data_IF_950949361482
#
_entry.id   IF_950949361482
#
_cell.length_a   1.000
_cell.length_b   1.000
_cell.length_c   1.000
_cell.angle_alpha   90.00
_cell.angle_beta   90.00
_cell.angle_gamma   90.00
#
_symmetry.space_group_name_H-M   'P 1'
#
loop_
_entity.id
_entity.type
_entity.pdbx_description
1 polymer ?
#
# COMPACT_ATOMS: atom_id res chain seq x y z
N UNK A 1 37.36 -19.55 -26.33
CA UNK A 1 36.36 -20.10 -26.65
C UNK A 1 35.30 -18.90 -27.52
N UNK A 2 34.57 -19.72 -28.55
CA UNK A 2 33.19 -18.57 -29.44
C UNK A 2 31.58 -18.63 -28.30
N UNK A 3 32.16 -19.98 -26.91
CA UNK A 3 31.04 -19.67 -26.16
C UNK A 3 31.37 -19.73 -24.85
N UNK A 4 32.06 -17.94 -24.84
CA UNK A 4 32.70 -17.19 -23.58
C UNK A 4 31.13 -16.50 -22.92
N UNK A 5 30.24 -17.06 -22.81
CA UNK A 5 29.00 -16.84 -21.93
C UNK A 5 29.34 -16.44 -20.84
N UNK A 6 29.39 -15.05 -19.89
CA UNK A 6 29.74 -15.49 -18.71
C UNK A 6 28.92 -16.38 -17.80
N UNK A 7 29.35 -16.62 -16.98
CA UNK A 7 28.02 -17.80 -16.34
C UNK A 7 27.09 -17.09 -15.34
N UNK A 8 26.17 -17.20 -15.61
CA UNK A 8 24.65 -16.61 -15.24
C UNK A 8 24.75 -16.99 -13.68
N UNK A 9 25.35 -15.68 -12.69
CA UNK A 9 25.22 -15.61 -11.33
C UNK A 9 23.31 -15.52 -11.06
N UNK A 10 22.52 -16.81 -11.36
CA UNK A 10 21.11 -17.62 -11.04
C UNK A 10 21.34 -17.44 -9.00
N UNK A 11 21.80 -16.61 -8.26
CA UNK A 11 21.29 -16.63 -6.59
C UNK A 11 20.33 -15.44 -6.35
N UNK A 12 19.22 -15.91 -6.43
CA UNK A 12 18.16 -14.85 -6.02
C UNK A 12 18.74 -14.54 -4.65
N UNK A 13 18.74 -13.41 -3.82
CA UNK A 13 19.45 -12.53 -2.65
C UNK A 13 18.38 -12.94 -1.60
N UNK A 14 17.23 -12.67 -2.17
CA UNK A 14 15.75 -12.62 -1.26
C UNK A 14 15.60 -13.73 -0.52
N UNK A 15 14.92 -13.51 0.51
CA UNK A 15 14.70 -14.69 1.41
C UNK A 15 13.41 -15.09 1.10
N UNK A 16 13.26 -16.87 1.34
CA UNK A 16 12.28 -17.15 0.99
C UNK A 16 11.41 -17.35 2.12
N UNK A 17 9.84 -17.47 2.47
CA UNK A 17 9.16 -17.27 3.23
C UNK A 17 9.38 -18.45 4.76
N UNK A 18 9.74 -19.77 4.10
CA UNK A 18 10.69 -20.65 5.02
C UNK A 18 11.83 -20.00 5.60
N UNK A 19 13.00 -19.54 5.09
CA UNK A 19 14.04 -19.18 5.60
C UNK A 19 13.87 -18.13 6.71
N UNK A 20 12.68 -17.24 6.32
CA UNK A 20 12.34 -16.22 7.24
C UNK A 20 11.90 -17.02 8.54
N UNK A 21 10.76 -17.61 8.36
CA UNK A 21 10.38 -19.03 9.15
C UNK A 21 11.32 -19.68 10.47
N UNK A 22 12.44 -19.85 9.61
CA UNK A 22 13.82 -20.46 10.31
C UNK A 22 14.58 -19.51 11.25
N UNK A 23 14.75 -18.40 10.64
CA UNK A 23 15.14 -17.29 11.32
C UNK A 23 14.24 -17.27 12.73
N UNK A 24 13.17 -16.58 12.48
CA UNK A 24 12.35 -16.14 13.57
C UNK A 24 12.03 -17.29 14.67
N UNK A 25 12.06 -18.44 14.02
CA UNK A 25 11.84 -19.95 15.06
C UNK A 25 13.21 -19.74 15.94
N UNK A 26 14.34 -19.66 15.50
CA UNK A 26 15.62 -19.94 16.08
C UNK A 26 15.63 -18.63 17.46
N UNK A 27 14.97 -17.50 16.85
CA UNK A 27 14.84 -16.16 17.64
C UNK A 27 14.26 -16.03 18.71
N UNK A 28 12.67 -16.41 18.54
CA UNK A 28 11.66 -17.31 19.36
C UNK A 28 12.10 -18.06 20.35
N UNK A 29 12.98 -18.83 19.81
CA UNK A 29 13.53 -20.37 21.12
C UNK A 29 14.67 -19.79 22.06
N UNK A 30 15.78 -18.81 21.33
CA UNK A 30 16.54 -18.09 22.55
C UNK A 30 15.95 -17.07 23.42
N UNK A 31 14.93 -16.10 22.53
CA UNK A 31 14.26 -15.52 24.00
C UNK A 31 12.97 -15.76 24.46
N UNK A 32 12.34 -16.98 24.36
CA UNK A 32 11.33 -17.33 25.16
C UNK A 32 10.03 -16.75 24.93
N UNK A 33 9.48 -15.70 23.55
CA UNK A 33 9.09 -14.91 23.52
C UNK A 33 7.45 -15.62 23.49
N UNK A 34 7.48 -16.93 22.83
CA UNK A 34 6.00 -17.58 22.76
C UNK A 34 4.99 -16.64 21.77
N UNK A 35 5.53 -15.85 20.56
CA UNK A 35 5.22 -15.26 19.32
C UNK A 35 4.56 -16.37 18.61
N UNK A 36 3.90 -15.88 17.08
CA UNK A 36 3.16 -16.67 16.17
C UNK A 36 4.19 -16.40 15.43
N UNK A 37 5.37 -17.57 15.37
CA UNK A 37 5.83 -17.56 14.34
C UNK A 37 5.11 -17.52 12.85
N UNK A 38 4.24 -18.06 12.17
CA UNK A 38 3.79 -18.26 11.26
C UNK A 38 2.96 -16.97 10.81
N UNK A 39 2.60 -15.98 11.76
CA UNK A 39 1.67 -14.52 11.43
C UNK A 39 3.42 -13.44 11.42
N UNK A 40 3.89 -13.82 11.97
CA UNK A 40 5.18 -12.91 12.16
C UNK A 40 6.00 -13.00 10.58
N UNK A 41 6.29 -14.22 10.30
CA UNK A 41 6.48 -14.76 9.43
C UNK A 41 6.61 -14.16 8.17
N UNK A 42 5.09 -14.59 8.01
CA UNK A 42 4.39 -13.89 7.06
C UNK A 42 4.00 -11.91 6.47
N UNK A 43 3.52 -11.87 7.96
CA UNK A 43 3.79 -10.06 7.52
C UNK A 43 5.50 -9.74 7.23
N UNK A 44 6.61 -10.10 8.13
CA UNK A 44 8.07 -9.90 7.32
C UNK A 44 7.43 -9.95 5.74
N UNK A 45 7.59 -11.62 5.46
CA UNK A 45 7.37 -11.87 4.01
C UNK A 45 6.65 -10.67 2.90
N UNK A 46 5.30 -10.48 3.84
CA UNK A 46 4.40 -9.79 2.91
C UNK A 46 4.30 -8.38 2.81
N UNK A 47 5.39 -7.84 3.38
CA UNK A 47 6.02 -6.64 3.08
C UNK A 47 7.06 -6.17 2.48
N UNK A 48 8.09 -7.41 2.39
CA UNK A 48 9.67 -7.09 2.51
C UNK A 48 9.95 -7.90 0.99
N UNK A 49 9.02 -8.99 0.81
CA UNK A 49 9.19 -9.78 -0.24
C UNK A 49 10.85 -10.52 -0.21
N UNK A 50 10.98 -10.83 1.01
CA UNK A 50 12.32 -11.25 1.07
C UNK A 50 13.66 -10.55 1.19
N UNK A 51 13.54 -8.96 0.96
CA UNK A 51 14.35 -8.25 0.64
C UNK A 51 15.52 -7.90 2.12
N UNK A 52 16.92 -8.54 1.89
CA UNK A 52 17.38 -8.95 2.79
C UNK A 52 17.26 -7.84 4.48
N UNK A 53 18.15 -6.67 3.87
CA UNK A 53 18.00 -5.53 4.58
C UNK A 53 16.77 -5.28 5.19
N UNK A 54 15.49 -5.61 4.37
CA UNK A 54 14.28 -4.80 5.20
C UNK A 54 13.99 -5.86 5.71
N UNK A 55 13.99 -6.97 6.27
CA UNK A 55 13.72 -8.19 6.92
C UNK A 55 14.71 -8.05 8.32
N UNK A 56 15.65 -7.77 8.05
CA UNK A 56 16.53 -8.01 9.27
C UNK A 56 16.35 -6.09 10.07
N UNK A 57 15.97 -5.17 9.41
CA UNK A 57 15.76 -4.01 10.08
C UNK A 57 14.64 -3.98 10.29
N UNK A 58 13.18 -4.77 9.96
CA UNK A 58 11.91 -4.88 10.95
C UNK A 58 12.45 -5.55 11.91
N UNK A 59 13.16 -6.68 12.07
CA UNK A 59 13.29 -7.62 13.53
C UNK A 59 13.86 -6.66 14.52
N UNK A 60 14.99 -5.82 13.67
CA UNK A 60 15.73 -4.90 15.01
C UNK A 60 15.03 -3.84 15.26
N UNK A 61 13.94 -3.47 14.56
CA UNK A 61 13.05 -2.47 15.09
C UNK A 61 12.21 -3.15 15.91
N UNK A 62 11.76 -4.18 15.98
CA UNK A 62 10.97 -4.27 16.89
C UNK A 62 11.40 -5.35 18.10
N UNK A 63 12.49 -5.87 18.03
CA UNK A 63 13.11 -6.01 19.15
C UNK A 63 14.00 -4.69 19.89
N UNK A 64 14.48 -3.85 19.80
CA UNK A 64 15.01 -2.95 19.88
C UNK A 64 14.71 -1.61 20.10
N UNK A 65 13.26 -1.11 19.84
CA UNK A 65 12.41 -0.26 19.52
C UNK A 65 11.21 -0.04 20.16
N UNK A 66 10.22 -1.32 19.78
CA UNK A 66 8.89 -1.59 19.72
C UNK A 66 8.92 -2.19 21.45
N UNK A 67 9.46 -3.06 21.88
CA UNK A 67 9.86 -3.94 22.85
C UNK A 67 10.58 -2.95 24.07
N UNK A 68 9.51 -2.73 24.86
CA UNK A 68 9.59 -1.80 25.84
C UNK A 68 9.44 -0.10 25.82
N UNK A 69 8.39 -0.18 24.94
CA UNK A 69 7.79 1.55 24.63
C UNK A 69 6.86 1.08 25.54
N UNK A 70 5.98 2.48 25.81
CA UNK A 70 4.79 2.52 26.95
C UNK A 70 3.52 1.75 25.92
N UNK A 71 3.44 1.43 24.89
CA UNK A 71 2.22 0.94 24.18
C UNK A 71 2.75 -0.64 24.27
N UNK A 72 3.95 -0.92 23.95
CA UNK A 72 4.60 -2.34 23.85
C UNK A 72 5.41 -2.97 25.27
N UNK A 73 5.62 -3.05 26.60
CA UNK A 73 6.01 -3.11 27.98
C UNK A 73 7.26 -4.66 27.71
N UNK A 74 7.19 -5.21 26.85
CA UNK A 74 7.96 -6.72 26.26
C UNK A 74 7.54 -7.23 25.03
N UNK A 75 8.48 -8.21 25.07
CA UNK A 75 9.17 -8.21 23.79
C UNK A 75 8.01 -9.25 22.81
N UNK A 76 7.09 -10.09 23.61
CA UNK A 76 5.94 -10.53 24.15
C UNK A 76 4.75 -9.61 22.98
N UNK A 77 4.52 -8.60 23.69
CA UNK A 77 3.56 -7.62 23.19
C UNK A 77 4.02 -6.92 22.02
N UNK A 78 5.26 -6.77 21.96
CA UNK A 78 5.86 -6.60 20.97
C UNK A 78 5.78 -6.84 19.53
N UNK A 79 5.96 -8.26 19.81
CA UNK A 79 6.39 -9.61 18.87
C UNK A 79 4.63 -9.52 17.86
N UNK A 80 3.78 -8.81 17.87
CA UNK A 80 2.60 -8.88 17.56
C UNK A 80 2.31 -8.42 15.75
N UNK A 81 1.63 -8.85 15.30
CA UNK A 81 1.24 -8.00 13.89
C UNK A 81 0.48 -6.38 14.99
N UNK A 82 0.37 -5.87 15.67
CA UNK A 82 0.48 -4.67 15.92
C UNK A 82 1.95 -3.81 16.19
N UNK A 83 2.69 -4.53 16.62
CA UNK A 83 4.03 -3.90 16.89
C UNK A 83 4.68 -3.85 15.33
N UNK A 84 4.44 -4.96 14.91
CA UNK A 84 4.71 -5.33 13.29
C UNK A 84 4.49 -4.03 12.49
N UNK A 85 3.01 -3.53 12.52
CA UNK A 85 2.81 -2.34 12.00
C UNK A 85 3.41 -0.83 12.76
N UNK A 86 3.12 -0.75 13.58
CA UNK A 86 4.48 0.30 14.17
C UNK A 86 5.92 0.08 13.99
N UNK A 87 6.83 -1.02 13.61
CA UNK A 87 7.72 -0.98 13.27
C UNK A 87 8.20 -0.52 11.91
N UNK A 88 7.54 -0.93 10.80
CA UNK A 88 6.56 -0.50 9.71
C UNK A 88 6.91 0.99 9.53
N UNK A 89 5.71 1.60 10.59
CA UNK A 89 6.04 3.17 10.37
C UNK A 89 6.99 3.75 11.02
N UNK A 90 7.98 3.19 11.74
CA UNK A 90 9.27 3.76 11.82
C UNK A 90 10.17 3.76 10.83
N UNK A 91 10.44 2.35 10.24
CA UNK A 91 10.99 2.23 8.95
C UNK A 91 10.94 3.36 8.10
N UNK A 92 9.34 3.39 7.72
CA UNK A 92 9.17 4.74 6.94
C UNK A 92 9.27 5.87 7.21
N UNK A 93 9.65 6.59 8.60
CA UNK A 93 10.23 7.84 9.11
C UNK A 93 11.66 7.70 9.49
N UNK A 94 12.22 7.23 9.23
CA UNK A 94 13.51 7.11 9.77
C UNK A 94 14.48 7.38 8.69
N UNK A 95 15.34 8.30 8.71
CA UNK A 95 16.43 8.66 7.67
C UNK A 95 16.95 7.21 7.82
N UNK A 96 17.77 6.11 6.40
CA UNK A 96 18.46 5.22 6.30
C UNK A 96 19.08 4.93 5.31
N UNK A 97 20.35 4.53 5.38
CA UNK A 97 20.93 4.64 4.02
C UNK A 97 20.35 4.13 2.63
N UNK A 98 19.67 3.09 2.54
CA UNK A 98 19.20 2.30 2.13
C UNK A 98 17.68 3.59 0.76
N UNK A 99 16.70 3.94 1.89
CA UNK A 99 16.20 5.26 1.40
C UNK A 99 16.86 6.31 0.87
N UNK A 100 17.66 6.89 1.38
CA UNK A 100 18.77 7.83 1.02
C UNK A 100 19.36 7.53 -0.64
N UNK A 101 19.56 6.21 -0.59
CA UNK A 101 19.96 5.53 -1.86
C UNK A 101 19.13 5.47 -3.10
N UNK A 102 17.76 5.35 -2.58
CA UNK A 102 16.59 5.10 -3.74
C UNK A 102 15.98 6.36 -3.77
N UNK A 103 16.18 7.31 -2.85
CA UNK A 103 15.32 8.65 -3.43
C UNK A 103 16.67 9.73 -4.33
N UNK A 104 17.40 9.03 -3.87
CA UNK A 104 18.99 9.76 -4.80
C UNK A 104 18.76 9.20 -6.25
N UNK A 105 18.93 7.83 -6.39
CA UNK A 105 18.29 7.34 -7.75
C UNK A 105 17.18 7.76 -8.66
N UNK A 106 15.80 8.35 -7.49
CA UNK A 106 15.02 9.59 -8.52
C UNK A 106 15.33 10.42 -9.30
N UNK A 107 16.12 11.23 -8.36
CA UNK A 107 16.52 12.78 -8.54
C UNK A 107 17.77 12.54 -10.06
N UNK A 108 19.06 11.33 -9.69
CA UNK A 108 19.92 10.80 -11.21
C UNK A 108 18.97 11.00 -11.92
N UNK A 109 17.96 10.16 -11.72
CA UNK A 109 17.21 9.54 -13.17
C UNK A 109 15.49 9.27 -13.30
N UNK A 110 15.40 11.05 -14.33
CA UNK A 110 13.85 11.58 -13.93
C UNK A 110 13.11 10.40 -15.09
N UNK A 111 13.44 9.75 -16.15
CA UNK A 111 12.84 8.50 -16.60
C UNK A 111 12.13 7.54 -15.48
N UNK A 112 13.23 7.35 -14.55
CA UNK A 112 12.67 6.00 -13.55
C UNK A 112 11.37 6.68 -12.58
N UNK A 113 11.37 8.39 -11.98
CA UNK A 113 10.30 8.83 -11.48
C UNK A 113 8.95 8.36 -12.53
N UNK A 114 9.37 8.59 -13.02
CA UNK A 114 7.92 8.73 -14.62
C UNK A 114 7.00 7.13 -14.27
N UNK A 115 8.16 6.43 -14.62
CA UNK A 115 7.88 4.72 -14.82
C UNK A 115 7.23 4.64 -13.66
N UNK A 116 7.48 4.72 -12.35
CA UNK A 116 6.88 4.12 -11.11
C UNK A 116 5.61 5.10 -10.50
N UNK A 117 5.89 6.31 -11.56
CA UNK A 117 4.68 6.83 -10.90
C UNK A 117 3.65 6.02 -11.52
N UNK A 118 4.00 6.01 -12.75
CA UNK A 118 2.62 5.10 -14.00
C UNK A 118 2.42 3.92 -13.33
N UNK A 119 3.28 3.15 -12.96
CA UNK A 119 3.26 1.95 -12.20
C UNK A 119 2.26 2.07 -10.93
N UNK A 120 2.09 2.95 -10.18
CA UNK A 120 2.09 3.31 -8.53
C UNK A 120 0.28 4.20 -8.97
N UNK A 121 0.03 5.03 -9.78
CA UNK A 121 -0.92 5.84 -9.47
C UNK A 121 -1.79 5.62 -10.92
N UNK A 122 -1.45 5.29 -11.72
CA UNK A 122 -2.26 4.75 -13.14
C UNK A 122 -2.77 3.41 -12.65
N UNK A 123 -1.92 3.03 -12.36
CA UNK A 123 -1.92 1.00 -12.47
C UNK A 123 -1.86 0.41 -13.42
N UNK A 124 -0.88 0.90 -14.38
CA UNK A 124 -0.52 0.61 -15.93
C UNK A 124 0.10 -0.49 -15.37
N UNK A 125 -0.24 -2.13 -16.74
CA UNK A 125 0.46 -2.83 -17.01
C UNK A 125 1.83 -2.44 -17.72
N UNK A 126 3.11 -2.76 -17.36
CA UNK A 126 4.03 -2.22 -17.86
C UNK A 126 4.75 -3.83 -18.23
N UNK A 127 4.68 -4.27 -19.27
CA UNK A 127 5.48 -5.35 -20.06
C UNK A 127 6.82 -4.88 -19.58
N UNK A 128 8.06 -5.87 -19.52
CA UNK A 128 9.40 -6.41 -19.62
C UNK A 128 9.86 -6.31 -21.11
N UNK A 129 10.55 -4.97 -21.57
CA UNK A 129 10.88 -5.06 -22.97
C UNK A 129 12.80 -5.01 -23.03
N UNK A 130 12.74 -5.95 -23.11
CA UNK A 130 14.87 -5.48 -23.15
C UNK A 130 15.22 -4.24 -23.66
N UNK A 131 15.91 -3.89 -23.60
CA UNK A 131 16.60 -2.68 -23.89
C UNK A 131 16.09 -0.99 -23.41
N UNK A 132 14.81 -1.30 -22.91
CA UNK A 132 14.17 0.10 -22.21
C UNK A 132 14.41 0.25 -21.21
N UNK A 133 15.79 1.52 -21.34
CA UNK A 133 17.06 2.11 -20.09
C UNK A 133 15.87 2.51 -18.81
N UNK A 134 14.70 2.79 -18.69
CA UNK A 134 13.93 3.34 -17.52
C UNK A 134 13.52 1.66 -17.12
N UNK A 135 13.10 0.58 -17.76
CA UNK A 135 12.67 -0.24 -17.10
C UNK A 135 14.07 -1.20 -16.68
N UNK A 136 14.89 -1.23 -17.64
CA UNK A 136 16.16 -2.19 -16.70
C UNK A 136 16.87 -1.52 -15.55
N UNK A 137 16.93 -0.40 -15.63
CA UNK A 137 17.02 0.37 -14.21
C UNK A 137 16.25 0.55 -13.02
N UNK A 138 14.86 0.59 -13.00
CA UNK A 138 14.13 -0.01 -12.21
C UNK A 138 14.46 -0.79 -11.61
N UNK A 139 14.65 -2.50 -12.13
CA UNK A 139 14.74 -3.52 -11.96
C UNK A 139 16.55 -3.32 -11.46
N UNK A 140 17.42 -3.06 -12.08
CA UNK A 140 18.73 -3.14 -11.07
C UNK A 140 18.93 -2.36 -10.24
N UNK A 141 17.75 -1.16 -9.94
CA UNK A 141 18.25 -0.37 -8.06
C UNK A 141 17.28 -1.25 -7.56
N UNK A 142 16.66 -2.08 -8.04
CA UNK A 142 15.76 -3.12 -6.92
C UNK A 142 14.28 -2.53 -6.56
N UNK A 143 13.56 -1.12 -7.37
CA UNK A 143 12.63 -0.52 -7.12
C UNK A 143 11.37 -1.62 -7.42
N UNK A 144 11.62 -2.50 -8.59
CA UNK A 144 10.83 -3.06 -9.18
C UNK A 144 11.58 -4.58 -9.81
N UNK A 145 10.47 -6.24 -9.78
CA UNK A 145 10.55 -7.30 -9.83
C UNK A 145 9.84 -7.52 -11.45
N UNK A 146 10.29 -8.44 -11.70
CA UNK A 146 9.88 -9.11 -12.71
C UNK A 146 8.36 -9.95 -12.36
N UNK A 147 7.28 -10.03 -13.00
CA UNK A 147 5.68 -10.59 -12.45
C UNK A 147 5.39 -11.45 -13.90
N UNK A 148 5.59 -12.35 -13.90
CA UNK A 148 5.49 -12.94 -15.45
C UNK A 148 6.38 -12.12 -16.62
N UNK A 149 5.10 -11.43 -17.73
CA UNK A 149 6.16 -10.37 -18.53
C UNK A 149 6.12 -9.05 -18.15
N UNK A 150 5.55 -8.71 -17.15
CA UNK A 150 5.29 -7.67 -16.47
C UNK A 150 6.40 -6.93 -15.71
N UNK A 151 6.57 -5.58 -15.38
CA UNK A 151 7.04 -5.44 -13.89
C UNK A 151 6.06 -4.96 -13.33
N UNK A 152 6.56 -5.10 -11.81
CA UNK A 152 5.67 -4.67 -10.35
C UNK A 152 6.17 -3.95 -9.19
N UNK A 153 6.26 -3.66 -8.74
CA UNK A 153 6.83 -2.77 -7.71
C UNK A 153 6.99 -3.80 -6.43
N UNK A 154 8.90 -3.94 -6.09
CA UNK A 154 9.79 -5.58 -5.73
C UNK A 154 8.79 -5.40 -4.53
N UNK A 155 8.31 -4.94 -3.47
CA UNK A 155 7.72 -5.37 -2.38
C UNK A 155 7.20 -3.75 -1.59
N UNK A 156 6.25 -4.32 -0.80
CA UNK A 156 5.02 -2.91 0.03
C UNK A 156 5.69 -1.80 0.68
N UNK A 157 7.15 -1.94 1.19
CA UNK A 157 8.01 -1.29 2.17
C UNK A 157 8.10 0.49 0.79
N UNK A 158 8.89 -0.40 -0.29
CA UNK A 158 8.89 0.78 -1.75
C UNK A 158 8.17 0.97 -2.10
N UNK A 159 6.89 0.02 -2.29
CA UNK A 159 5.48 1.25 -2.78
C UNK A 159 4.74 2.32 -2.01
N UNK A 160 4.59 1.85 -0.55
CA UNK A 160 4.11 3.07 0.56
C UNK A 160 5.49 4.02 0.61
N UNK A 161 7.06 3.87 0.52
CA UNK A 161 7.71 5.06 0.54
C UNK A 161 7.48 5.96 -0.86
N UNK A 162 7.38 5.17 -1.46
CA UNK A 162 6.91 5.71 -3.10
C UNK A 162 5.78 6.69 -3.38
N UNK A 163 5.25 6.25 -2.32
CA UNK A 163 3.62 6.68 -2.51
C UNK A 163 3.90 8.11 -1.56
N UNK A 164 4.52 7.87 -0.39
CA UNK A 164 5.01 8.90 0.95
C UNK A 164 5.76 9.98 -0.08
N UNK A 165 6.78 9.94 -0.79
CA UNK A 165 7.25 10.77 -1.21
C UNK A 165 6.76 11.61 -2.85
N UNK A 166 5.86 10.96 -3.35
CA UNK A 166 5.45 11.09 -4.64
C UNK A 166 4.30 12.24 -4.07
N UNK A 167 3.31 12.03 -3.09
CA UNK A 167 2.48 12.26 -2.52
C UNK A 167 2.87 13.93 -1.64
N UNK A 168 4.18 13.37 -1.24
CA UNK A 168 4.84 14.81 -0.40
C UNK A 168 5.22 15.63 -1.27
N UNK A 169 5.42 15.84 -2.75
CA UNK A 169 5.91 16.69 -3.30
C UNK A 169 5.32 18.04 -3.49
N UNK A 170 5.83 19.25 -3.60
CA UNK A 170 4.75 20.37 -3.44
C UNK A 170 4.20 20.60 -4.56
N UNK A 171 4.33 20.43 -5.48
CA UNK A 171 3.09 20.38 -6.68
C UNK A 171 1.42 19.44 -6.10
N UNK A 172 1.87 18.56 -5.50
CA UNK A 172 0.58 17.72 -5.07
C UNK A 172 0.35 18.43 -3.41
N UNK A 173 0.90 18.61 -2.47
CA UNK A 173 0.51 19.97 -1.16
C UNK A 173 -0.37 20.90 -1.71
N UNK A 174 0.56 21.50 -2.87
CA UNK A 174 -0.56 22.27 -3.31
C UNK A 174 -2.51 21.84 -3.83
N UNK A 175 -2.63 20.56 -3.89
CA UNK A 175 -3.60 20.45 -4.69
C UNK A 175 -4.90 21.30 -3.84
N UNK A 176 -6.07 21.05 -4.54
CA UNK A 176 -6.98 21.85 -3.75
C UNK A 176 -8.00 20.58 -2.94
N UNK A 177 -7.67 19.26 -3.66
CA UNK A 177 -8.35 18.09 -2.70
C UNK A 177 -7.43 17.80 -1.34
N UNK A 178 -6.41 18.07 -0.99
CA UNK A 178 -5.23 17.97 -0.17
C UNK A 178 -5.47 18.83 1.10
N UNK A 179 -6.24 20.37 0.66
CA UNK A 179 -6.53 21.44 1.42
C UNK A 179 -7.98 20.79 1.63
N UNK A 180 -9.05 20.97 1.09
CA UNK A 180 -9.95 20.39 1.30
C UNK A 180 -10.13 19.40 2.96
N UNK A 181 -9.31 18.18 2.48
CA UNK A 181 -9.50 16.98 3.31
C UNK A 181 -8.94 17.46 4.79
N UNK A 182 -7.92 19.03 4.67
CA UNK A 182 -6.91 19.16 5.67
C UNK A 182 -7.94 20.42 6.90
N UNK A 183 -8.97 20.95 5.82
CA UNK A 183 -9.50 22.00 6.54
C UNK A 183 -10.53 21.16 7.51
N UNK A 184 -10.68 19.96 7.02
CA UNK A 184 -12.27 18.97 7.32
C UNK A 184 -11.58 17.91 8.35
N UNK A 185 -10.09 17.95 8.49
CA UNK A 185 -9.38 17.02 9.36
C UNK A 185 -10.37 16.81 10.30
N UNK A 186 -10.34 17.57 11.64
CA UNK A 186 -11.07 17.05 12.69
C UNK A 186 -12.43 16.87 12.91
N UNK A 187 -13.20 16.34 11.38
CA UNK A 187 -14.50 15.82 11.62
C UNK A 187 -14.39 14.27 11.55
N UNK A 188 -12.97 14.04 10.66
CA UNK A 188 -13.24 12.64 10.21
C UNK A 188 -12.68 11.64 11.63
N UNK A 189 -12.17 12.02 12.65
CA UNK A 189 -11.58 11.46 14.05
C UNK A 189 -13.19 11.27 15.01
N UNK A 190 -13.40 10.43 15.77
CA UNK A 190 -14.26 10.35 17.07
C UNK A 190 -13.91 9.61 17.98
N UNK A 191 -13.35 9.82 19.09
CA UNK A 191 -12.88 9.27 19.94
C UNK A 191 -11.53 8.52 19.90
N UNK A 192 -10.38 9.17 18.73
CA UNK A 192 -9.60 8.69 18.54
C UNK A 192 -9.85 7.19 17.36
N UNK A 193 -11.03 6.84 16.56
CA UNK A 193 -11.79 6.01 15.79
C UNK A 193 -12.06 6.81 14.05
N UNK A 194 -11.10 6.45 13.55
CA UNK A 194 -11.43 6.86 11.94
C UNK A 194 -13.01 6.52 11.36
N UNK A 195 -13.69 8.30 11.26
CA UNK A 195 -14.64 7.80 10.51
C UNK A 195 -14.90 7.64 9.01
N UNK A 196 -14.09 6.50 8.36
CA UNK A 196 -13.56 6.18 7.05
C UNK A 196 -15.33 5.97 6.16
N UNK A 197 -16.16 6.10 6.49
CA UNK A 197 -17.49 6.04 5.95
C UNK A 197 -17.95 7.73 5.89
N UNK A 198 -17.45 8.79 6.86
CA UNK A 198 -17.54 10.05 6.36
C UNK A 198 -16.31 10.38 5.92
N UNK A 199 -14.88 10.08 5.85
CA UNK A 199 -14.19 10.19 5.36
C UNK A 199 -14.43 10.15 3.58
N UNK A 200 -15.20 8.64 3.12
CA UNK A 200 -15.66 8.38 2.16
C UNK A 200 -17.10 9.25 1.26
N UNK A 201 -17.66 9.80 2.08
CA UNK A 201 -18.75 10.58 1.92
C UNK A 201 -18.09 12.39 1.64
N UNK A 202 -17.52 13.23 2.05
CA UNK A 202 -17.09 13.62 2.27
C UNK A 202 -15.83 14.10 0.57
N UNK A 203 -15.01 12.92 0.62
CA UNK A 203 -14.42 12.43 -0.68
C UNK A 203 -15.23 12.86 -1.56
N UNK A 204 -16.51 12.21 -2.00
CA UNK A 204 -17.06 12.85 -2.52
C UNK A 204 -17.66 13.71 -3.14
N UNK A 205 -18.13 14.64 -1.66
CA UNK A 205 -18.31 15.70 -2.10
C UNK A 205 -17.18 16.92 -2.68
N UNK A 206 -15.83 16.83 -2.38
CA UNK A 206 -15.00 17.74 -2.54
C UNK A 206 -14.66 17.04 -3.58
N UNK A 207 -14.53 15.91 -4.38
CA UNK A 207 -13.94 15.23 -5.46
C UNK A 207 -15.25 15.81 -6.97
N UNK A 208 -16.40 16.34 -6.68
CA UNK A 208 -17.50 16.46 -7.19
C UNK A 208 -17.46 17.66 -7.46
N UNK A 209 -17.06 18.91 -6.57
CA UNK A 209 -16.88 20.01 -6.15
C UNK A 209 -15.45 20.59 -7.36
N UNK A 210 -14.54 20.18 -7.27
CA UNK A 210 -13.40 20.14 -7.70
C UNK A 210 -13.32 20.23 -9.09
N UNK A 211 -13.70 18.83 -9.08
CA UNK A 211 -13.52 17.77 -10.69
C UNK A 211 -14.40 17.44 -11.48
N UNK A 212 -16.15 17.45 -10.67
CA UNK A 212 -16.84 17.12 -11.70
C UNK A 212 -17.44 17.47 -13.03
N UNK A 213 -16.27 19.12 -13.43
CA UNK A 213 -16.49 19.60 -14.57
C UNK A 213 -15.22 18.89 -15.34
N UNK A 214 -14.28 18.09 -14.96
CA UNK A 214 -12.70 17.66 -15.90
C UNK A 214 -13.70 16.36 -16.49
N UNK A 215 -12.73 16.50 -17.52
CA UNK A 215 -13.00 14.96 -18.64
C UNK A 215 -12.93 13.44 -18.48
N UNK A 216 -13.62 12.72 -18.56
CA UNK A 216 -14.00 11.76 -17.98
C UNK A 216 -12.26 10.63 -17.74
N UNK A 217 -11.70 10.81 -19.08
CA UNK A 217 -10.13 10.32 -19.15
C UNK A 217 -9.38 10.34 -18.40
N UNK A 218 -9.36 12.03 -17.56
CA UNK A 218 -8.41 12.67 -17.02
C UNK A 218 -8.54 12.00 -15.35
N UNK A 219 -9.54 11.86 -14.92
CA UNK A 219 -10.13 11.42 -13.62
C UNK A 219 -9.82 9.72 -13.75
N UNK A 220 -10.21 9.17 -14.56
CA UNK A 220 -10.04 7.52 -14.58
C UNK A 220 -8.22 7.42 -14.16
N UNK A 221 -7.39 7.97 -14.92
CA UNK A 221 -6.15 7.70 -14.56
C UNK A 221 -5.49 8.22 -13.42
N UNK A 222 -6.29 8.56 -12.61
CA UNK A 222 -5.70 9.21 -11.72
C UNK A 222 -6.33 9.19 -10.15
N UNK A 223 -7.64 8.20 -10.17
CA UNK A 223 -8.44 8.34 -9.08
C UNK A 223 -7.60 7.69 -7.54
N UNK A 224 -6.84 7.19 -8.24
CA UNK A 224 -5.73 6.51 -6.94
C UNK A 224 -5.43 7.44 -6.53
N UNK A 225 -4.37 8.28 -7.04
CA UNK A 225 -3.99 9.21 -6.56
C UNK A 225 -4.52 10.41 -5.90
N UNK A 226 -5.77 10.53 -6.53
CA UNK A 226 -6.90 11.73 -5.95
C UNK A 226 -6.98 10.99 -3.97
N UNK A 227 -7.55 10.11 -4.54
CA UNK A 227 -7.80 9.46 -2.94
C UNK A 227 -7.07 9.66 -1.89
N UNK A 228 -5.57 8.73 -2.60
CA UNK A 228 -4.52 8.31 -1.38
C UNK A 228 -3.92 10.48 -1.19
N UNK A 229 -3.96 11.17 -1.94
CA UNK A 229 -3.85 12.50 -1.29
C UNK A 229 -5.18 13.44 -0.66
N UNK A 230 -6.17 12.92 -0.74
CA UNK A 230 -6.85 13.40 0.56
C UNK A 230 -6.97 12.55 1.52
N UNK A 231 -6.56 11.34 1.64
CA UNK A 231 -6.62 10.50 2.89
C UNK A 231 -5.20 10.81 3.75
N UNK A 232 -4.17 11.13 2.85
CA UNK A 232 -2.72 11.55 3.05
C UNK A 232 -3.02 12.79 4.82
N UNK A 233 -3.31 13.80 4.83
CA UNK A 233 -3.67 14.89 5.88
C UNK A 233 -4.51 13.88 6.67
N UNK A 234 -5.35 13.38 6.85
CA UNK A 234 -6.85 12.81 7.65
C UNK A 234 -5.65 11.99 8.77
N UNK A 235 -5.04 11.26 7.87
CA UNK A 235 -4.27 10.04 9.41
C UNK A 235 -3.02 10.04 9.43
N UNK A 236 -1.95 11.49 8.70
CA UNK A 236 -0.70 11.68 9.24
C UNK A 236 -0.65 12.09 11.23
N UNK A 237 0.35 11.10 11.41
CA UNK A 237 0.83 10.93 12.04
C UNK A 237 0.17 10.01 13.15
N UNK A 238 -1.11 9.13 12.88
CA UNK A 238 -1.92 8.21 13.79
C UNK A 238 -2.23 7.12 12.81
N UNK A 239 -1.96 6.84 11.43
CA UNK A 239 -2.36 5.69 10.63
C UNK A 239 -1.36 5.63 9.84
N UNK A 240 -1.53 4.55 8.97
CA UNK A 240 -0.53 4.27 7.64
C UNK A 240 -1.30 3.86 6.76
N UNK A 241 -1.10 3.25 5.38
CA UNK A 241 -1.82 3.29 4.46
C UNK A 241 -0.65 1.97 3.71
N UNK A 242 -0.91 1.09 2.99
CA UNK A 242 -0.62 0.33 2.10
C UNK A 242 -0.81 -0.26 0.98
N UNK A 243 -0.49 -1.13 -0.11
CA UNK A 243 -1.44 -1.46 -1.10
C UNK A 243 -1.33 -3.09 -1.13
N UNK A 244 -2.39 -3.62 -1.18
CA UNK A 244 -2.21 -5.01 -1.52
C UNK A 244 -1.58 -5.46 -2.75
N UNK A 245 -0.63 -6.25 -2.35
CA UNK A 245 0.18 -7.14 -3.80
C UNK A 245 -0.91 -7.83 -4.29
N UNK A 246 -0.87 -7.71 -5.50
CA UNK A 246 -1.61 -8.58 -6.40
C UNK A 246 -2.43 -9.95 -5.67
N UNK A 247 -3.56 -10.02 -5.85
CA UNK A 247 -4.15 -10.79 -6.06
C UNK A 247 -4.18 -11.82 -7.53
N UNK A 248 -3.95 -13.65 -7.65
CA UNK A 248 -4.41 -14.08 -8.69
C UNK A 248 -4.74 -13.59 -10.29
N UNK A 249 -5.37 -11.99 -10.20
CA UNK A 249 -5.85 -11.64 -11.57
C UNK A 249 -5.57 -10.43 -11.83
N UNK A 250 -4.30 -9.95 -11.54
CA UNK A 250 -3.42 -9.18 -11.54
C UNK A 250 -3.66 -7.71 -11.30
N UNK A 251 -5.33 -7.46 -11.19
CA UNK A 251 -5.90 -6.39 -10.49
C UNK A 251 -4.99 -5.78 -9.86
N UNK A 252 -4.63 -4.88 -9.02
CA UNK A 252 -3.59 -4.11 -7.77
C UNK A 252 -5.36 -2.98 -7.29
N UNK A 253 -6.09 -3.58 -6.66
CA UNK A 253 -6.85 -2.45 -6.12
C UNK A 253 -7.27 -2.55 -4.58
N UNK A 254 -6.72 -3.05 -4.13
CA UNK A 254 -7.04 -2.71 -2.15
C UNK A 254 -5.86 -1.45 -1.44
N UNK A 255 -6.68 -0.51 -0.99
CA UNK A 255 -5.84 0.21 0.05
C UNK A 255 -6.06 -0.19 1.39
N UNK A 256 -5.28 -0.63 1.89
CA UNK A 256 -5.75 -0.95 3.14
C UNK A 256 -4.78 0.18 4.42
N UNK A 257 -5.60 0.74 5.16
CA UNK A 257 -5.70 1.61 5.72
C UNK A 257 -5.49 1.32 7.67
N UNK A 258 -4.20 1.76 8.25
CA UNK A 258 -4.38 1.57 9.78
C UNK A 258 -4.30 2.62 10.67
N UNK A 259 -5.52 2.64 10.96
CA UNK A 259 -5.17 3.35 12.33
C UNK A 259 -5.78 3.42 13.83
N UNK A 260 -4.79 4.07 14.33
CA UNK A 260 -4.66 3.13 16.11
C UNK A 260 -5.50 1.87 16.16
N UNK A 261 -4.61 1.07 15.40
CA UNK A 261 -4.91 -0.57 15.48
C UNK A 261 -6.31 -1.01 14.45
N UNK A 262 -7.05 0.21 14.82
CA UNK A 262 -8.27 -0.45 13.32
C UNK A 262 -7.85 -0.40 11.99
N UNK A 263 -8.26 -1.31 11.12
CA UNK A 263 -8.09 -1.79 9.72
C UNK A 263 -9.19 -1.59 8.83
N UNK A 264 -8.98 -0.56 7.95
CA UNK A 264 -10.43 0.00 6.70
C UNK A 264 -9.46 -0.52 5.48
N UNK A 265 -10.10 -1.80 4.77
CA UNK A 265 -10.06 -2.24 3.76
C UNK A 265 -11.17 -1.63 2.94
N UNK A 266 -10.01 -0.54 1.53
CA UNK A 266 -11.11 -0.01 0.39
C UNK A 266 -10.52 -0.43 -0.84
N UNK A 267 -11.47 -0.91 -1.59
CA UNK A 267 -11.61 -1.68 -2.76
C UNK A 267 -11.73 -0.37 -3.68
N UNK A 268 -10.73 -0.01 -4.74
CA UNK A 268 -11.11 0.92 -5.82
C UNK A 268 -11.61 0.53 -6.87
N UNK A 269 -12.30 0.71 -7.62
CA UNK A 269 -12.57 0.54 -9.10
C UNK A 269 -13.16 1.68 -9.80
N UNK A 270 -13.10 1.00 -10.96
CA UNK A 270 -13.74 2.47 -12.21
C UNK A 270 -14.71 1.80 -12.69
N UNK A 271 -15.78 2.18 -12.78
CA UNK A 271 -17.21 1.68 -13.70
C UNK A 271 -17.52 1.62 -14.83
N UNK A 272 -17.10 0.27 -15.03
CA UNK A 272 -17.34 -0.22 -16.65
C UNK A 272 -18.95 -1.33 -16.52
N UNK A 273 -19.83 -1.45 -15.98
CA UNK A 273 -20.92 -2.38 -15.64
C UNK A 273 -21.27 -3.17 -14.68
N UNK A 274 -22.70 -3.58 -14.81
CA UNK A 274 -22.85 -4.51 -13.59
C UNK A 274 -22.02 -5.28 -13.33
N UNK A 275 -21.23 -6.58 -13.99
CA UNK A 275 -20.60 -7.81 -14.41
C UNK A 275 -19.53 -6.99 -13.32
N UNK A 276 -18.72 -5.79 -13.81
CA UNK A 276 -17.56 -5.21 -13.33
C UNK A 276 -18.21 -4.98 -11.70
N UNK A 277 -18.75 -4.89 -11.22
CA UNK A 277 -19.15 -4.09 -9.62
C UNK A 277 -19.72 -5.75 -9.12
N UNK A 278 -20.20 -6.39 -9.45
CA UNK A 278 -20.54 -7.71 -9.08
C UNK A 278 -19.02 -8.78 -8.94
N UNK A 279 -17.92 -8.25 -9.65
CA UNK A 279 -16.60 -8.65 -9.67
C UNK A 279 -15.66 -8.02 -8.08
N UNK A 280 -16.02 -6.90 -8.05
CA UNK A 280 -15.05 -6.01 -7.27
C UNK A 280 -15.70 -6.04 -5.69
N UNK A 281 -16.90 -6.55 -6.08
CA UNK A 281 -17.57 -6.78 -4.59
C UNK A 281 -17.17 -8.22 -4.02
N UNK A 282 -16.82 -8.87 -4.85
CA UNK A 282 -16.61 -10.42 -4.46
C UNK A 282 -15.15 -10.57 -4.02
N UNK A 283 -13.83 -9.56 -4.53
CA UNK A 283 -13.09 -9.60 -4.04
C UNK A 283 -12.95 -9.02 -2.82
N UNK A 284 -13.37 -8.03 -2.75
CA UNK A 284 -13.33 -7.64 -1.29
C UNK A 284 -14.35 -8.01 -0.28
N UNK A 285 -14.83 -9.30 -0.31
CA UNK A 285 -15.73 -10.11 0.48
C UNK A 285 -14.19 -10.69 0.75
N UNK A 286 -13.58 -11.51 0.02
CA UNK A 286 -12.73 -12.41 0.30
C UNK A 286 -11.15 -11.62 0.62
N UNK A 287 -10.82 -10.21 0.42
CA UNK A 287 -10.40 -9.52 1.55
C UNK A 287 -11.28 -9.24 2.92
N UNK A 288 -12.09 -9.15 3.22
CA UNK A 288 -12.52 -9.01 4.56
C UNK A 288 -12.92 -10.46 5.33
N UNK A 289 -12.33 -12.18 4.29
CA UNK A 289 -12.52 -12.69 5.06
C UNK A 289 -11.05 -13.53 6.05
N UNK A 290 -10.38 -12.78 4.58
CA UNK A 290 -8.67 -12.96 5.02
C UNK A 290 -8.38 -12.25 6.26
N UNK A 291 -8.53 -10.67 6.32
CA UNK A 291 -8.69 -9.84 7.24
C UNK A 291 -9.82 -10.34 8.83
N UNK A 292 -10.44 -11.22 8.59
CA UNK A 292 -11.58 -11.14 9.64
C UNK A 292 -12.08 -9.70 9.88
N UNK A 293 -12.50 -9.20 9.00
CA UNK A 293 -13.10 -7.75 9.04
C UNK A 293 -14.79 -8.25 8.81
N UNK A 294 -15.98 -7.60 9.64
CA UNK A 294 -17.01 -7.75 8.95
C UNK A 294 -17.79 -6.09 8.14
N UNK A 295 -16.45 -5.24 8.14
CA UNK A 295 -16.90 -4.50 7.32
C UNK A 295 -15.66 -3.66 6.22
N UNK A 296 -16.14 -3.52 4.97
CA UNK A 296 -15.37 -3.36 4.20
C UNK A 296 -15.86 -1.79 3.22
N UNK A 297 -14.97 -1.06 2.20
CA UNK A 297 -15.57 0.17 1.65
C UNK A 297 -14.99 -0.33 0.23
N UNK A 298 -15.85 0.63 -0.67
CA UNK A 298 -15.12 0.59 -1.97
C UNK A 298 -15.78 2.16 -2.58
N UNK A 299 -15.10 2.38 -3.12
CA UNK A 299 -14.65 3.37 -3.99
C UNK A 299 -14.55 3.45 -5.60
N UNK A 300 -15.88 3.82 -6.06
CA UNK A 300 -16.61 3.35 -7.26
C UNK A 300 -16.26 4.84 -8.19
N UNK A 301 -15.70 5.10 -9.12
CA UNK A 301 -15.33 6.23 -9.80
C UNK A 301 -16.34 5.89 -11.26
N UNK A 302 -17.55 7.13 -11.17
CA UNK A 302 -18.20 6.37 -12.39
C UNK A 302 -18.83 7.62 -13.41
N UNK A 303 -18.58 7.23 -14.37
CA UNK A 303 -17.83 8.86 -15.26
C UNK A 303 -19.45 8.81 -15.86
N UNK A 304 -20.88 7.62 -15.96
CA UNK A 304 -21.81 7.91 -16.58
C UNK A 304 -22.81 9.08 -16.60
N UNK A 305 -23.25 10.17 -17.32
CA UNK A 305 -24.22 11.35 -16.53
C UNK A 305 -24.93 11.24 -15.98
N UNK A 306 -25.50 9.52 -15.69
CA UNK A 306 -27.03 9.41 -14.95
C UNK A 306 -26.43 8.42 -13.97
N UNK A 307 -25.10 8.91 -13.75
CA UNK A 307 -24.78 8.25 -12.42
C UNK A 307 -25.28 8.55 -11.09
N UNK A 308 -25.95 7.72 -9.84
CA UNK A 308 -25.89 8.26 -8.74
C UNK A 308 -24.87 8.36 -7.98
N UNK A 309 -24.20 9.60 -7.66
CA UNK A 309 -23.30 9.75 -6.71
C UNK A 309 -23.89 9.84 -5.47
N UNK A 310 -22.84 8.86 -4.66
CA UNK A 310 -23.56 9.40 -2.98
C UNK A 310 -22.94 7.80 -2.07
N UNK A 311 -23.56 7.77 -1.27
CA UNK A 311 -23.17 6.29 -0.06
C UNK A 311 -24.52 5.33 -0.52
N UNK A 312 -23.68 4.30 -0.23
CA UNK A 312 -24.86 2.65 -0.81
C UNK A 312 -24.35 1.85 0.32
N UNK A 313 -25.23 1.37 1.22
CA UNK A 313 -24.73 0.68 2.17
C UNK A 313 -25.25 -0.65 1.27
N UNK A 314 -24.55 -2.14 1.24
CA UNK A 314 -24.49 -3.44 0.94
C UNK A 314 -24.26 -4.36 1.61
N UNK A 315 -25.09 -4.88 2.44
CA UNK A 315 -25.10 -6.16 3.29
C UNK A 315 -24.97 -7.46 2.26
N UNK A 316 -24.09 -8.01 2.21
CA UNK A 316 -23.30 -9.90 1.20
C UNK A 316 -22.58 -10.42 2.48
N UNK A 317 -23.41 -11.94 2.42
CA UNK A 317 -23.10 -12.42 3.74
C UNK A 317 -22.79 -12.11 4.63
N UNK A 318 -23.05 -11.36 5.41
CA UNK A 318 -23.35 -10.86 6.74
C UNK A 318 -22.33 -10.30 6.99
N UNK A 319 -21.87 -9.45 5.90
CA UNK A 319 -20.87 -8.86 5.96
C UNK A 319 -21.45 -7.28 5.15
N UNK A 320 -21.00 -6.18 5.70
CA UNK A 320 -21.36 -4.81 5.36
C UNK A 320 -20.69 -4.34 4.43
N UNK A 321 -20.78 -3.68 3.20
CA UNK A 321 -19.84 -2.73 2.21
C UNK A 321 -20.50 -1.60 2.32
N UNK A 322 -19.74 -0.82 2.36
CA UNK A 322 -19.73 0.70 2.33
C UNK A 322 -19.68 1.16 0.66
N UNK A 323 -20.54 1.12 -0.08
CA UNK A 323 -19.81 2.29 -1.40
C UNK A 323 -19.97 3.36 -1.37
N UNK A 324 -18.80 3.72 -2.16
CA UNK A 324 -18.66 5.26 -2.25
C UNK A 324 -18.88 5.63 -4.04
N UNK A 325 -19.97 6.35 -4.55
CA UNK A 325 -19.96 6.36 -5.87
C UNK A 325 -19.64 7.75 -6.05
N UNK A 326 -18.20 7.84 -7.00
CA UNK A 326 -18.06 9.25 -7.27
C UNK A 326 -18.52 9.55 -8.76
#
# INVERSE_FOLDING_TARGET
SPWNIATDFNTDMAFNIKEIMGMIEEYDTDCHIGMDICEISGLIYDYTSGYPFLVSKLCKILDEYIAGSTTFPDKKSAWTKKGFLEAVKILLEEPNTLSDSLINKLEDYPELRYILNDLLFKGKEIVYVIGIRSIEMALMFGFVKKSGNNIVIANRIFETLLYNLFLAAPEMQQDIIFNAALQDKNQFIYNGHLDMELVLKKFITHFNEIYGEKGEKFLEDDGRRYFLLYLKPIINGSGNYYIESQTRNMRRTDIIVDYNGEQFIIEMKIWHGNEYNARGERQLLDYLDYYKLDKGYMLSFNFNKKKESGIKEIVLNSKTIIEAVV
#
